data_IF_550917748318
#
_entry.id   IF_550917748318
#
_cell.length_a   1.000
_cell.length_b   1.000
_cell.length_c   1.000
_cell.angle_alpha   90.00
_cell.angle_beta   90.00
_cell.angle_gamma   90.00
#
_symmetry.space_group_name_H-M   'P 1'
#
loop_
_entity.id
_entity.type
_entity.pdbx_description
1 polymer ?
#
# COMPACT_ATOMS: atom_id res chain seq x y z
N UNK A 1 -9.18 15.77 -19.84
CA UNK A 1 -7.69 15.60 -20.40
C UNK A 1 -8.05 13.85 -20.72
N UNK A 2 -7.56 13.55 -21.74
CA UNK A 2 -7.83 11.67 -22.21
C UNK A 2 -7.18 10.65 -21.32
N UNK A 3 -7.52 9.42 -21.30
CA UNK A 3 -6.97 8.61 -20.11
C UNK A 3 -5.37 8.08 -20.87
N UNK A 4 -4.91 8.04 -22.08
CA UNK A 4 -3.93 8.36 -22.10
C UNK A 4 -2.64 9.72 -21.97
N UNK A 5 -3.52 10.87 -22.20
CA UNK A 5 -2.48 11.84 -21.38
C UNK A 5 -2.21 11.62 -19.98
N UNK A 6 -3.32 11.13 -19.16
CA UNK A 6 -3.54 10.65 -18.10
C UNK A 6 -2.50 9.76 -17.54
N UNK A 7 -2.37 8.72 -18.38
CA UNK A 7 -1.52 7.53 -18.37
C UNK A 7 -0.04 8.56 -18.17
N UNK A 8 0.19 8.68 -19.51
CA UNK A 8 1.15 9.63 -20.25
C UNK A 8 1.87 10.47 -18.65
N UNK A 9 0.83 11.54 -18.32
CA UNK A 9 1.82 12.03 -17.04
C UNK A 9 1.95 11.26 -16.02
N UNK A 10 1.28 10.37 -15.65
CA UNK A 10 1.32 9.43 -14.57
C UNK A 10 2.92 8.07 -14.60
N UNK A 11 2.95 8.12 -15.73
CA UNK A 11 4.53 7.50 -16.25
C UNK A 11 5.18 8.23 -15.97
N UNK A 12 5.47 9.24 -16.45
CA UNK A 12 6.32 10.76 -16.78
C UNK A 12 6.66 10.99 -15.36
N UNK A 13 5.89 11.39 -14.24
CA UNK A 13 5.73 11.68 -12.62
C UNK A 13 6.48 10.49 -12.35
N UNK A 14 6.12 9.27 -12.41
CA UNK A 14 6.74 7.93 -11.73
C UNK A 14 8.15 8.19 -11.90
N UNK A 15 8.79 8.37 -13.70
CA UNK A 15 10.00 8.58 -13.80
C UNK A 15 10.69 9.44 -13.28
N UNK A 16 10.67 10.63 -13.16
CA UNK A 16 11.20 11.55 -12.95
C UNK A 16 11.37 11.66 -11.48
N UNK A 17 10.33 10.93 -10.53
CA UNK A 17 10.85 10.32 -9.19
C UNK A 17 11.55 9.97 -8.82
N UNK A 18 11.85 8.34 -9.79
CA UNK A 18 12.95 7.51 -9.65
C UNK A 18 14.35 8.17 -10.43
N UNK A 19 14.54 8.85 -11.10
CA UNK A 19 15.42 9.79 -11.50
C UNK A 19 15.77 10.63 -10.43
N UNK A 20 15.14 11.37 -9.75
CA UNK A 20 15.73 12.16 -8.96
C UNK A 20 15.81 11.42 -7.58
N UNK A 21 15.32 10.37 -7.32
CA UNK A 21 15.88 9.40 -6.25
C UNK A 21 17.14 9.16 -6.15
N UNK A 22 17.54 8.38 -7.43
CA UNK A 22 18.88 7.91 -7.53
C UNK A 22 19.82 8.99 -7.28
N UNK A 23 19.43 10.26 -7.61
CA UNK A 23 20.31 11.23 -7.77
C UNK A 23 20.60 12.27 -6.11
N UNK A 24 19.16 11.90 -5.90
CA UNK A 24 19.46 11.79 -4.38
C UNK A 24 19.87 11.23 -3.07
N UNK A 25 20.61 9.87 -4.37
CA UNK A 25 20.74 9.17 -3.27
C UNK A 25 19.96 8.01 -2.12
N UNK A 26 18.59 8.49 -2.05
CA UNK A 26 17.69 8.19 -1.21
C UNK A 26 17.78 6.24 -1.20
N UNK A 27 17.74 5.34 -0.14
CA UNK A 27 17.73 3.79 0.07
C UNK A 27 16.34 3.52 -0.67
N UNK A 28 15.19 4.10 -0.68
CA UNK A 28 14.59 3.60 -0.65
C UNK A 28 14.03 4.38 -2.14
N UNK A 29 14.54 4.37 -3.28
CA UNK A 29 14.04 5.08 -4.87
C UNK A 29 12.79 4.11 -5.20
N UNK A 30 12.35 2.98 -4.97
CA UNK A 30 11.34 2.50 -5.36
C UNK A 30 9.64 3.14 -4.88
N UNK A 31 10.12 2.60 -3.26
CA UNK A 31 9.04 3.48 -2.55
C UNK A 31 8.79 4.99 -3.17
N UNK A 32 10.00 5.73 -3.11
CA UNK A 32 9.36 7.22 -4.06
C UNK A 32 8.29 6.99 -5.23
N UNK A 33 9.58 6.07 -6.06
CA UNK A 33 8.45 5.83 -7.23
C UNK A 33 6.98 5.60 -7.40
N UNK A 34 7.02 4.77 -6.75
CA UNK A 34 5.85 3.90 -6.56
C UNK A 34 4.41 4.69 -5.75
N UNK A 35 5.24 5.78 -4.51
CA UNK A 35 4.68 6.56 -4.42
C UNK A 35 3.54 7.45 -5.21
N UNK A 36 4.74 8.04 -6.46
CA UNK A 36 4.59 9.10 -7.45
C UNK A 36 3.46 8.22 -8.19
N UNK A 37 3.48 7.18 -8.55
CA UNK A 37 2.19 6.23 -9.13
C UNK A 37 0.80 6.72 -9.05
N UNK A 38 0.94 5.85 -7.33
CA UNK A 38 -0.58 5.73 -6.95
C UNK A 38 -0.86 6.97 -6.30
N UNK A 39 -0.14 8.05 -5.80
CA UNK A 39 -1.23 9.13 -5.79
C UNK A 39 -1.21 9.79 -7.67
N UNK A 40 -0.95 9.79 -8.24
CA UNK A 40 -1.20 10.10 -9.87
C UNK A 40 -1.83 9.20 -10.54
N UNK A 41 -1.62 8.01 -10.46
CA UNK A 41 -2.74 6.77 -10.99
C UNK A 41 -4.15 6.91 -10.54
N UNK A 42 -4.36 7.13 -9.14
CA UNK A 42 -5.70 7.60 -8.81
C UNK A 42 -6.44 8.79 -8.91
N UNK A 43 -7.19 8.88 -9.23
CA UNK A 43 -8.50 10.34 -10.14
C UNK A 43 -7.69 11.77 -9.56
N UNK A 44 -7.70 12.31 -10.62
CA UNK A 44 -6.63 13.94 -10.52
C UNK A 44 -7.43 14.88 -9.61
N UNK A 45 -8.43 14.73 -9.12
CA UNK A 45 -8.96 15.81 -8.41
C UNK A 45 -9.44 15.16 -6.56
N UNK A 46 -8.32 14.10 -6.70
CA UNK A 46 -8.04 13.73 -5.34
C UNK A 46 -6.74 13.49 -4.53
N UNK A 47 -5.73 13.47 -5.56
CA UNK A 47 -4.14 13.35 -5.38
C UNK A 47 -3.76 14.07 -4.47
N UNK A 48 -3.95 15.29 -4.66
CA UNK A 48 -3.37 16.33 -3.59
C UNK A 48 -3.98 16.17 -1.93
N UNK A 49 -5.12 15.55 -1.36
CA UNK A 49 -5.60 15.34 -0.60
C UNK A 49 -5.14 13.41 -0.33
N UNK A 50 -5.22 12.79 -1.11
CA UNK A 50 -4.50 11.27 -0.70
C UNK A 50 -2.66 11.63 -0.37
N UNK A 51 -2.12 12.02 -1.01
CA UNK A 51 -0.82 12.74 -0.88
C UNK A 51 -0.66 13.03 0.95
N UNK A 52 -1.76 14.16 0.92
CA UNK A 52 -1.23 15.10 2.36
C UNK A 52 -1.72 13.64 2.95
N UNK A 53 -2.98 12.90 3.03
CA UNK A 53 -3.07 11.62 3.89
C UNK A 53 -2.12 10.55 3.65
N UNK A 54 -1.44 10.53 2.95
CA UNK A 54 -0.14 9.50 2.84
C UNK A 54 0.95 9.80 3.87
N UNK A 55 1.17 10.89 3.84
CA UNK A 55 2.28 11.62 4.34
C UNK A 55 1.99 11.58 5.88
N UNK A 56 0.40 12.04 6.03
CA UNK A 56 0.09 12.34 8.03
C UNK A 56 0.16 10.81 7.91
N UNK A 57 -0.62 10.11 7.70
CA UNK A 57 -0.49 8.56 8.31
C UNK A 57 0.78 8.09 8.10
N UNK A 58 1.43 7.91 7.26
CA UNK A 58 3.07 7.11 7.27
C UNK A 58 3.76 7.77 8.39
N UNK A 59 3.37 9.23 8.52
CA UNK A 59 4.18 9.83 9.50
C UNK A 59 3.63 9.17 10.49
N UNK A 60 2.29 9.28 10.96
CA UNK A 60 1.56 8.31 12.12
C UNK A 60 2.04 7.46 12.45
N UNK A 61 2.17 6.61 11.29
CA UNK A 61 2.27 4.80 11.40
C UNK A 61 4.16 4.58 12.09
N UNK A 62 5.06 5.49 11.11
CA UNK A 62 6.24 5.26 11.42
C UNK A 62 6.84 6.03 13.46
N UNK A 63 6.40 6.66 13.41
CA UNK A 63 6.44 7.49 14.28
C UNK A 63 5.66 6.53 15.82
N UNK A 64 5.16 5.71 15.31
CA UNK A 64 3.98 5.37 16.71
C UNK A 64 4.99 3.42 16.80
N UNK A 65 5.56 3.02 15.54
CA UNK A 65 6.01 2.29 15.33
C UNK A 65 7.36 2.05 16.04
N UNK A 66 8.17 3.41 15.77
CA UNK A 66 9.58 2.93 16.68
C UNK A 66 9.01 3.57 18.34
N UNK A 67 8.14 4.67 18.55
CA UNK A 67 7.70 4.61 19.71
C UNK A 67 7.95 3.27 20.46
N UNK A 68 7.12 2.62 20.15
CA UNK A 68 7.08 0.60 20.42
C UNK A 68 7.71 -0.18 20.55
N UNK A 69 9.08 -0.04 19.09
CA UNK A 69 9.81 -0.57 19.34
C UNK A 69 11.27 0.06 20.25
N UNK A 70 11.58 1.24 20.66
CA UNK A 70 12.75 1.87 21.25
C UNK A 70 12.06 1.90 22.53
N UNK A 71 10.84 1.93 23.12
CA UNK A 71 10.39 2.07 24.68
C UNK A 71 9.79 0.45 24.86
N UNK A 72 9.43 -1.01 24.24
CA UNK A 72 8.81 -1.70 24.08
C UNK A 72 9.80 -3.19 23.73
N UNK A 73 10.37 -2.93 23.31
CA UNK A 73 10.97 -3.70 22.65
C UNK A 73 11.51 -4.92 23.29
N UNK A 74 12.06 -5.28 24.88
CA UNK A 74 11.98 -6.25 25.67
C UNK A 74 10.85 -7.03 26.08
N UNK A 75 9.72 -6.23 25.53
CA UNK A 75 8.37 -7.13 26.07
C UNK A 75 7.52 -6.87 24.98
N UNK A 76 7.81 -8.48 24.32
CA UNK A 76 7.14 -8.80 23.37
C UNK A 76 5.42 -9.22 23.56
N UNK A 77 5.57 -9.36 24.43
CA UNK A 77 3.42 -9.48 24.56
C UNK A 77 3.07 -8.37 24.68
N UNK A 78 3.58 -7.10 25.47
CA UNK A 78 2.77 -5.86 25.66
C UNK A 78 3.25 -5.30 24.33
N UNK A 79 3.80 -5.45 23.39
CA UNK A 79 4.03 -5.03 21.91
C UNK A 79 3.63 -5.13 21.39
N UNK A 80 2.99 -6.72 21.10
CA UNK A 80 1.87 -7.15 20.55
C UNK A 80 0.27 -6.67 20.45
N UNK A 81 -0.07 -6.50 22.12
CA UNK A 81 -0.91 -5.76 22.97
C UNK A 81 -1.66 -4.57 22.18
N UNK A 82 0.05 -3.57 22.42
CA UNK A 82 -0.29 -2.93 21.87
C UNK A 82 -0.21 -2.20 19.99
N UNK A 83 0.14 -2.81 19.62
CA UNK A 83 -0.18 -2.89 18.26
C UNK A 83 -1.56 -3.53 17.71
N UNK A 84 -1.80 -4.76 18.51
CA UNK A 84 -3.34 -4.80 18.00
C UNK A 84 -4.24 -3.81 18.33
N UNK A 85 -4.14 -2.77 19.95
CA UNK A 85 -5.12 -1.69 19.98
C UNK A 85 -4.95 -0.28 19.14
N UNK A 86 -3.96 -0.28 18.58
CA UNK A 86 -3.34 0.55 17.65
C UNK A 86 -3.91 0.32 16.44
N UNK A 87 -3.81 -0.56 15.83
CA UNK A 87 -4.56 -1.10 14.55
C UNK A 87 -6.28 -1.13 14.79
N UNK A 88 -6.71 -1.79 16.14
CA UNK A 88 -7.90 -1.81 15.98
C UNK A 88 -8.37 -0.13 15.84
N UNK A 89 -7.61 0.91 16.28
CA UNK A 89 -8.09 2.37 16.45
C UNK A 89 -8.28 2.80 14.80
N UNK A 90 -6.94 2.47 14.35
CA UNK A 90 -6.37 3.16 13.37
C UNK A 90 -7.71 2.02 12.07
N UNK A 91 -8.22 1.32 12.31
CA UNK A 91 -9.42 1.12 11.17
C UNK A 91 -10.71 0.96 11.81
N UNK A 92 -10.86 1.12 12.81
CA UNK A 92 -12.00 2.20 13.49
C UNK A 92 -12.56 3.27 12.46
N UNK A 93 -11.06 3.77 13.03
CA UNK A 93 -11.29 5.31 12.06
C UNK A 93 -11.24 5.36 10.85
N UNK A 94 -10.71 4.27 10.09
CA UNK A 94 -10.62 4.02 8.61
C UNK A 94 -11.86 3.61 8.24
N UNK A 95 -13.01 3.14 8.47
CA UNK A 95 -14.23 2.52 8.49
C UNK A 95 -15.11 3.64 9.02
N UNK A 96 -14.82 4.49 9.75
CA UNK A 96 -15.53 6.08 9.93
C UNK A 96 -15.48 6.67 8.55
N UNK A 97 -14.85 6.96 7.90
CA UNK A 97 -14.74 7.39 6.83
C UNK A 97 -13.96 8.92 7.10
N UNK A 98 -13.51 9.22 8.47
CA UNK A 98 -12.75 10.25 8.02
C UNK A 98 -11.32 10.10 8.30
N UNK A 99 -10.54 10.66 7.14
CA UNK A 99 -9.22 10.15 6.86
C UNK A 99 -8.75 9.51 6.81
N UNK A 100 -9.91 8.67 6.26
CA UNK A 100 -9.69 6.94 5.93
C UNK A 100 -8.90 6.24 5.24
N UNK A 101 -8.01 6.88 4.57
CA UNK A 101 -6.64 6.71 3.72
C UNK A 101 -5.50 6.97 4.57
N UNK A 102 -5.29 8.03 5.57
CA UNK A 102 -4.77 8.35 6.37
C UNK A 102 -4.45 7.07 7.45
N UNK A 103 -5.63 6.87 8.21
CA UNK A 103 -5.81 5.59 8.40
C UNK A 103 -5.10 4.16 8.55
N UNK A 104 -5.59 3.82 7.32
CA UNK A 104 -4.91 3.00 6.72
C UNK A 104 -3.56 2.35 6.28
N UNK A 105 -3.26 3.51 5.88
CA UNK A 105 -1.55 3.61 5.81
C UNK A 105 -0.83 4.19 6.82
N UNK A 106 -1.13 4.91 8.21
CA UNK A 106 -0.68 5.07 9.90
C UNK A 106 -0.48 2.85 10.40
N UNK A 107 -1.91 2.38 9.66
CA UNK A 107 -1.88 1.11 10.20
C UNK A 107 -0.81 0.17 9.74
N UNK A 108 -0.71 0.45 8.06
CA UNK A 108 0.60 -0.11 7.18
C UNK A 108 1.91 0.37 7.57
N UNK A 109 2.25 0.88 8.07
CA UNK A 109 3.40 1.46 8.56
C UNK A 109 3.97 1.59 10.13
N UNK A 110 3.20 1.40 11.06
CA UNK A 110 2.93 0.61 12.51
C UNK A 110 3.41 -0.42 11.98
N UNK A 111 3.32 -1.86 11.39
CA UNK A 111 3.48 -3.11 11.30
C UNK A 111 4.95 -3.09 10.12
N UNK A 112 5.17 -2.30 9.80
CA UNK A 112 5.99 -1.93 8.50
C UNK A 112 7.64 -1.70 9.73
N UNK A 113 7.30 -0.74 10.85
CA UNK A 113 8.17 -0.12 11.45
C UNK A 113 8.14 -0.90 12.67
N UNK A 114 7.85 -1.53 13.15
CA UNK A 114 7.64 -2.30 14.29
C UNK A 114 8.55 -4.11 13.72
N UNK A 115 8.30 -4.12 12.40
CA UNK A 115 9.11 -5.19 11.81
C UNK A 115 10.92 -4.64 11.74
N UNK A 116 10.91 -3.70 11.22
CA UNK A 116 12.00 -2.74 11.20
C UNK A 116 12.83 -3.05 12.55
N UNK A 117 12.20 -2.50 13.61
CA UNK A 117 12.75 -1.98 14.73
C UNK A 117 13.10 -3.34 15.35
N UNK A 118 11.84 -4.56 15.55
CA UNK A 118 12.35 -5.96 16.31
C UNK A 118 13.60 -6.48 15.85
N UNK A 119 13.95 -6.80 14.19
CA UNK A 119 14.72 -7.07 13.28
C UNK A 119 16.12 -6.50 13.66
N UNK A 120 15.96 -4.71 13.80
CA UNK A 120 17.42 -4.01 14.19
C UNK A 120 17.08 -2.64 15.05
N UNK A 121 16.48 -2.52 15.83
CA UNK A 121 16.57 -1.67 16.82
C UNK A 121 17.48 -0.11 16.46
N UNK A 122 18.65 -0.79 16.46
CA UNK A 122 19.73 0.69 16.33
C UNK A 122 19.40 0.99 15.08
N UNK A 123 18.98 0.53 13.80
CA UNK A 123 18.95 0.96 12.48
C UNK A 123 17.11 1.41 12.38
N UNK A 124 16.51 1.48 13.42
CA UNK A 124 14.95 2.00 13.04
C UNK A 124 14.66 3.01 13.09
N UNK A 125 15.24 4.09 13.51
CA UNK A 125 15.72 5.88 13.59
C UNK A 125 15.75 5.79 11.73
N UNK A 126 17.45 5.41 11.71
CA UNK A 126 17.72 5.67 10.02
C UNK A 126 16.85 5.26 8.91
N UNK A 127 15.79 3.93 9.28
CA UNK A 127 14.80 3.40 8.31
C UNK A 127 13.73 4.25 8.34
N UNK A 128 13.36 5.08 9.70
CA UNK A 128 12.32 5.77 9.83
C UNK A 128 12.55 7.05 8.85
N UNK A 129 13.36 7.87 8.60
CA UNK A 129 13.98 8.96 8.06
C UNK A 129 14.27 8.40 6.49
N UNK A 130 15.16 7.33 6.31
CA UNK A 130 14.54 6.83 4.64
C UNK A 130 13.17 6.92 3.89
N UNK A 131 12.57 5.56 4.99
CA UNK A 131 11.18 5.95 4.21
C UNK A 131 10.44 6.93 4.30
N UNK A 132 10.47 7.83 5.28
CA UNK A 132 9.88 9.08 5.25
C UNK A 132 9.92 10.36 4.12
N UNK A 133 11.57 9.98 4.24
CA UNK A 133 11.97 10.92 2.78
C UNK A 133 11.44 10.28 1.57
N UNK A 134 11.94 9.70 1.37
CA UNK A 134 11.08 8.47 0.27
C UNK A 134 9.60 9.00 -0.07
N UNK A 135 8.68 9.14 0.74
CA UNK A 135 7.39 9.38 0.92
C UNK A 135 6.99 10.50 0.53
N UNK A 136 7.79 11.41 1.21
CA UNK A 136 7.75 12.85 1.03
C UNK A 136 8.28 13.48 -0.52
N UNK A 137 9.45 12.57 -1.39
CA UNK A 137 9.86 13.08 -2.55
C UNK A 137 8.45 12.76 -3.47
N UNK A 138 7.82 11.66 -3.33
CA UNK A 138 6.95 11.05 -4.11
C UNK A 138 5.50 11.75 -4.47
N UNK A 139 5.30 12.03 -3.17
CA UNK A 139 4.06 13.14 -2.92
C UNK A 139 4.46 14.55 -3.51
N UNK A 140 5.80 14.95 -3.33
CA UNK A 140 5.81 16.30 -3.44
C UNK A 140 6.31 16.63 -5.35
N UNK A 141 7.00 15.00 -5.84
CA UNK A 141 7.29 14.99 -7.52
C UNK A 141 5.35 14.95 -8.04
N UNK A 142 4.83 14.29 -7.49
CA UNK A 142 3.48 14.14 -7.85
C UNK A 142 2.17 15.34 -7.95
N UNK A 143 2.45 15.97 -6.74
CA UNK A 143 1.88 17.89 -6.48
C UNK A 143 2.44 18.34 -7.37
N UNK A 144 3.58 18.25 -7.83
CA UNK A 144 4.41 19.15 -8.76
C UNK A 144 3.85 19.21 -9.96
N UNK A 145 3.99 18.14 -10.35
CA UNK A 145 3.39 17.74 -12.01
C UNK A 145 1.74 17.65 -12.15
N UNK A 146 1.05 17.55 -10.86
CA UNK A 146 -0.40 17.81 -11.31
C UNK A 146 -0.10 19.00 -11.35
N UNK A 147 0.36 19.86 -10.35
CA UNK A 147 -0.22 21.30 -10.65
C UNK A 147 0.52 22.14 -11.90
N UNK A 148 1.37 21.63 -12.37
CA UNK A 148 1.88 21.98 -13.95
C UNK A 148 1.25 21.95 -14.77
N UNK A 149 0.80 20.67 -15.17
CA UNK A 149 -0.10 20.39 -15.94
C UNK A 149 -1.77 20.48 -15.97
N UNK A 150 -1.93 21.24 -14.77
CA UNK A 150 -3.40 21.84 -14.40
C UNK A 150 -4.39 20.94 -14.11
N UNK A 151 -3.68 19.69 -14.22
CA UNK A 151 -4.92 18.71 -13.76
C UNK A 151 -5.57 18.46 -12.47
N UNK A 152 -5.26 19.13 -11.42
CA UNK A 152 -5.99 19.90 -10.28
C UNK A 152 -6.46 21.00 -10.11
N UNK A 153 -7.27 21.73 -10.01
CA UNK A 153 -7.45 23.11 -10.02
C UNK A 153 -8.52 23.40 -8.74
N UNK A 154 -9.16 22.33 -8.23
CA UNK A 154 -9.68 22.27 -6.68
C UNK A 154 -9.19 21.90 -5.80
N UNK A 155 -8.53 22.42 -5.21
CA UNK A 155 -7.83 21.83 -3.13
C UNK A 155 -8.77 21.54 -2.47
N UNK A 156 -10.08 21.58 -2.43
CA UNK A 156 -11.05 20.87 -1.80
C UNK A 156 -10.83 19.74 -0.89
N UNK A 157 -10.48 19.59 0.38
CA UNK A 157 -10.06 18.84 1.13
C UNK A 157 -11.75 17.97 1.72
N UNK A 158 -11.89 17.26 1.12
CA UNK A 158 -13.39 16.76 1.76
C UNK A 158 -13.26 15.76 3.15
N UNK A 159 -13.79 16.12 4.59
CA UNK A 159 -13.58 15.23 5.29
C UNK A 159 -14.88 14.70 5.44
N UNK A 160 -15.02 13.23 5.79
CA UNK A 160 -16.08 12.23 6.36
C UNK A 160 -16.84 12.89 7.06
N UNK A 161 -18.15 12.40 6.72
CA UNK A 161 -18.88 13.37 7.98
C UNK A 161 -19.56 12.90 9.37
N UNK A 162 -19.16 11.12 9.16
CA UNK A 162 -19.48 10.43 9.74
C UNK A 162 -19.34 10.48 11.00
N UNK A 163 -20.32 10.45 12.59
CA UNK A 163 -20.06 10.58 13.86
C UNK A 163 -19.29 9.69 14.21
N UNK A 164 -17.75 10.48 15.34
CA UNK A 164 -17.15 9.06 15.76
C UNK A 164 -18.09 8.28 16.75
N UNK A 165 -19.27 9.21 17.55
CA UNK A 165 -19.77 8.88 18.69
C UNK A 165 -21.63 9.04 18.71
N UNK A 166 -22.28 7.95 18.83
CA UNK A 166 -21.94 6.34 19.38
C UNK A 166 -21.07 5.74 18.81
N UNK A 167 -20.25 5.03 19.51
CA UNK A 167 -19.23 3.51 19.09
C UNK A 167 -20.24 2.46 18.25
N UNK A 168 -19.77 2.45 17.44
CA UNK A 168 -20.28 1.78 15.92
C UNK A 168 -19.93 0.33 16.17
N UNK A 169 -20.72 -0.76 16.42
CA UNK A 169 -20.26 -2.51 16.80
C UNK A 169 -19.99 -3.06 15.38
N UNK A 170 -20.72 -2.27 14.31
CA UNK A 170 -19.99 -2.66 12.96
C UNK A 170 -18.39 -2.32 12.53
N UNK A 171 -18.20 -1.32 12.47
CA UNK A 171 -16.98 -0.88 12.56
C UNK A 171 -16.22 -1.73 13.70
N UNK A 172 -16.00 -1.78 14.41
CA UNK A 172 -15.40 -2.26 15.91
C UNK A 172 -15.28 -3.96 15.41
N UNK A 173 -16.08 -4.26 15.04
CA UNK A 173 -16.25 -5.58 15.38
C UNK A 173 -15.52 -5.91 14.10
N UNK A 174 -15.35 -5.36 12.64
CA UNK A 174 -14.28 -5.68 11.61
C UNK A 174 -13.13 -4.94 11.69
N UNK A 175 -13.08 -3.93 12.71
CA UNK A 175 -11.75 -3.22 12.85
C UNK A 175 -10.99 -4.81 13.94
N UNK A 176 -11.71 -5.06 14.56
CA UNK A 176 -11.00 -6.46 15.60
C UNK A 176 -10.54 -7.54 14.44
N UNK A 177 -11.64 -7.88 13.83
CA UNK A 177 -11.31 -8.56 12.99
C UNK A 177 -9.65 -8.32 11.60
N UNK A 178 -9.86 -7.59 11.34
CA UNK A 178 -8.72 -6.94 10.71
C UNK A 178 -7.45 -7.03 11.27
N UNK A 179 -7.90 -6.96 12.77
CA UNK A 179 -6.27 -6.55 13.40
C UNK A 179 -5.81 -7.73 14.12
N UNK A 180 -6.77 -8.70 14.19
CA UNK A 180 -6.74 -10.39 14.52
C UNK A 180 -6.07 -10.76 13.24
N UNK A 181 -6.41 -11.02 12.07
CA UNK A 181 -6.24 -11.48 10.60
C UNK A 181 -4.70 -11.26 10.68
N UNK A 182 -3.84 -9.49 10.71
CA UNK A 182 -2.98 -8.67 10.61
C UNK A 182 -2.09 -9.92 11.46
N UNK A 183 -2.36 -9.41 13.07
CA UNK A 183 -1.61 -10.44 13.73
C UNK A 183 -1.21 -12.30 13.54
N UNK A 184 -2.55 -12.49 13.32
CA UNK A 184 -2.17 -13.93 13.05
C UNK A 184 -1.35 -14.15 11.48
N UNK A 185 -1.49 -13.57 10.40
CA UNK A 185 -0.69 -13.49 9.73
C UNK A 185 0.93 -13.26 9.86
N UNK A 186 1.01 -12.06 10.80
CA UNK A 186 2.37 -11.82 11.09
C UNK A 186 3.02 -12.59 12.15
N UNK A 187 2.32 -13.53 12.79
CA UNK A 187 3.06 -14.52 13.57
C UNK A 187 3.22 -16.01 12.43
N UNK A 188 2.02 -16.31 11.75
CA UNK A 188 2.12 -17.39 11.06
C UNK A 188 3.49 -17.46 9.66
N UNK A 189 3.36 -16.22 9.14
CA UNK A 189 4.67 -15.96 8.10
C UNK A 189 5.75 -15.95 8.59
N UNK A 190 6.21 -15.30 10.37
CA UNK A 190 6.87 -15.28 10.69
C UNK A 190 7.36 -17.09 11.03
N UNK A 191 6.59 -17.77 11.77
CA UNK A 191 6.91 -19.26 11.90
C UNK A 191 7.10 -20.03 10.66
N UNK A 192 6.92 -19.65 9.75
CA UNK A 192 7.17 -20.59 8.37
C UNK A 192 8.44 -19.70 7.69
N UNK A 193 8.74 -18.91 7.70
CA UNK A 193 10.03 -17.90 6.94
C UNK A 193 9.82 -17.19 6.05
N UNK A 194 8.03 -16.97 6.27
CA UNK A 194 8.04 -16.30 4.96
C UNK A 194 8.15 -14.48 5.41
N UNK A 195 8.45 -13.44 4.58
CA UNK A 195 8.20 -12.01 4.78
C UNK A 195 7.32 -11.84 5.22
N UNK A 196 6.97 -11.40 6.61
CA UNK A 196 5.63 -10.96 7.30
C UNK A 196 5.17 -10.15 7.13
N UNK A 197 6.13 -9.03 6.57
CA UNK A 197 5.22 -7.46 6.04
C UNK A 197 4.96 -7.49 5.24
N UNK A 198 5.24 -8.14 4.12
CA UNK A 198 4.55 -7.96 3.23
C UNK A 198 3.19 -9.01 2.32
N UNK A 199 2.85 -9.90 3.88
CA UNK A 199 1.72 -10.52 4.13
C UNK A 199 0.99 -9.69 4.46
N UNK A 200 1.60 -9.09 5.58
CA UNK A 200 0.53 -8.49 6.40
C UNK A 200 -0.09 -6.84 5.75
N UNK A 201 0.84 -6.84 4.68
CA UNK A 201 -0.05 -5.47 3.89
C UNK A 201 -0.83 -6.27 3.30
N UNK A 202 -0.63 -7.33 2.50
CA UNK A 202 -2.06 -7.61 1.58
C UNK A 202 -3.30 -8.35 2.27
N UNK A 203 -2.95 -8.68 3.86
CA UNK A 203 -4.37 -8.91 4.42
C UNK A 203 -5.02 -7.26 4.93
N UNK A 204 -3.99 -6.34 5.35
CA UNK A 204 -4.68 -5.04 5.35
C UNK A 204 -4.90 -4.63 4.19
N UNK A 205 -4.58 -4.44 2.93
CA UNK A 205 -5.41 -4.26 1.90
C UNK A 205 -6.26 -4.90 1.30
N UNK A 206 -6.52 -6.24 1.42
CA UNK A 206 -7.22 -7.07 0.87
C UNK A 206 -9.19 -6.98 1.66
N UNK A 207 -8.34 -6.98 2.92
CA UNK A 207 -9.78 -7.17 4.35
C UNK A 207 -10.94 -5.68 4.90
N UNK A 208 -9.98 -4.91 4.16
CA UNK A 208 -10.78 -3.40 4.48
C UNK A 208 -12.43 -3.59 3.27
N UNK A 209 -12.27 -4.44 2.52
CA UNK A 209 -13.21 -5.16 1.91
C UNK A 209 -14.15 -5.75 2.46
N UNK A 210 -15.53 -5.76 2.36
CA UNK A 210 -16.20 -5.74 3.45
C UNK A 210 -16.96 -7.53 3.02
N UNK A 211 -16.62 -7.89 1.89
CA UNK A 211 -17.48 -8.84 1.19
C UNK A 211 -16.36 -9.79 0.72
N UNK A 212 -16.54 -11.12 1.13
CA UNK A 212 -15.64 -12.31 0.93
C UNK A 212 -15.12 -12.59 -0.48
N UNK A 213 -15.97 -12.43 -1.36
CA UNK A 213 -16.56 -12.49 -2.42
C UNK A 213 -15.47 -11.14 -3.80
N UNK A 214 -16.19 -10.22 -2.66
CA UNK A 214 -15.04 -9.09 -3.88
C UNK A 214 -13.19 -9.12 -2.88
N UNK A 215 -13.12 -9.49 -1.87
CA UNK A 215 -11.90 -9.70 -1.15
C UNK A 215 -10.87 -11.06 -2.07
N UNK A 216 -11.71 -11.81 -3.02
CA UNK A 216 -11.28 -13.16 -3.73
C UNK A 216 -11.05 -12.21 -5.04
N UNK A 217 -12.01 -11.54 -5.29
CA UNK A 217 -11.81 -10.99 -6.61
C UNK A 217 -10.42 -9.86 -6.64
N UNK A 218 -10.17 -9.33 -5.44
CA UNK A 218 -9.07 -8.29 -5.38
C UNK A 218 -7.91 -8.99 -4.92
N UNK A 219 -7.84 -10.10 -4.36
CA UNK A 219 -6.76 -11.06 -4.38
C UNK A 219 -6.22 -11.51 -5.89
N UNK A 220 -7.21 -11.94 -6.24
CA UNK A 220 -6.54 -12.35 -7.56
C UNK A 220 -6.16 -11.17 -9.02
N UNK A 221 -6.80 -10.01 -8.88
CA UNK A 221 -6.32 -9.23 -9.49
C UNK A 221 -5.28 -8.61 -9.12
N UNK A 222 -4.77 -8.52 -7.73
CA UNK A 222 -3.26 -8.12 -6.88
C UNK A 222 -2.25 -9.21 -7.88
N UNK A 223 -2.77 -10.71 -8.17
CA UNK A 223 -2.03 -11.61 -8.34
C UNK A 223 -1.92 -11.10 -10.07
N UNK A 224 -2.74 -11.41 -10.51
CA UNK A 224 -2.23 -10.62 -11.74
C UNK A 224 -1.50 -9.61 -11.86
N UNK A 225 -1.95 -8.53 -11.67
CA UNK A 225 -1.50 -7.44 -11.67
C UNK A 225 0.18 -7.17 -10.90
N UNK A 226 0.73 -8.33 -9.89
CA UNK A 226 2.11 -8.72 -9.77
C UNK A 226 2.52 -9.37 -11.18
N UNK A 227 2.02 -10.31 -11.60
CA UNK A 227 2.52 -11.19 -12.51
C UNK A 227 2.91 -10.50 -14.08
N UNK A 228 2.41 -9.79 -14.31
CA UNK A 228 2.28 -9.04 -15.14
C UNK A 228 3.42 -8.02 -14.95
N UNK A 229 3.99 -7.52 -13.45
CA UNK A 229 5.09 -6.49 -13.48
C UNK A 229 6.18 -7.10 -13.48
N UNK A 230 6.18 -8.68 -13.29
CA UNK A 230 7.17 -9.27 -13.32
C UNK A 230 7.62 -9.81 -14.56
N UNK A 231 6.48 -10.13 -15.28
CA UNK A 231 6.85 -10.42 -17.26
C UNK A 231 7.25 -9.16 -17.40
N UNK A 232 6.87 -8.33 -16.95
CA UNK A 232 8.04 -6.89 -17.75
C UNK A 232 9.11 -6.47 -17.06
N UNK A 233 9.29 -7.28 -15.96
CA UNK A 233 11.01 -6.19 -15.38
C UNK A 233 11.23 -7.57 -15.82
N UNK A 234 11.10 -9.02 -15.88
CA UNK A 234 12.08 -9.79 -16.35
C UNK A 234 12.67 -9.53 -18.14
N UNK A 235 11.36 -9.28 -18.77
CA UNK A 235 11.92 -8.81 -20.17
C UNK A 235 12.60 -7.49 -20.02
N UNK A 236 12.47 -6.35 -19.16
CA UNK A 236 13.71 -5.17 -18.93
C UNK A 236 14.92 -5.52 -18.64
N UNK A 237 14.64 -6.82 -17.70
CA UNK A 237 16.18 -7.35 -17.44
C UNK A 237 17.50 -7.86 -18.43
N UNK A 238 16.27 -8.69 -19.23
CA UNK A 238 16.99 -9.33 -20.36
C UNK A 238 17.50 -8.12 -21.05
N UNK A 239 17.13 -7.18 -21.69
CA UNK A 239 17.15 -5.85 -22.42
C UNK A 239 17.82 -5.34 -22.04
N UNK A 240 18.12 -4.83 -20.46
CA UNK A 240 19.66 -3.78 -19.96
C UNK A 240 20.61 -4.79 -19.28
N UNK A 241 20.39 -6.07 -19.54
CA UNK A 241 21.62 -6.74 -19.35
C UNK A 241 22.59 -6.95 -20.85
N UNK A 242 21.91 -7.07 -21.94
CA UNK A 242 22.38 -7.09 -23.31
C UNK A 242 23.20 -5.73 -23.71
N UNK A 243 22.38 -4.38 -23.22
CA UNK A 243 22.38 -3.15 -23.55
C UNK A 243 22.24 -2.51 -22.26
N UNK A 244 23.66 -2.39 -21.42
CA UNK A 244 23.77 -1.25 -20.15
C UNK A 244 23.41 0.06 -19.73
N UNK A 245 22.41 0.56 -20.73
CA UNK A 245 22.25 1.91 -20.66
C UNK A 245 21.24 2.32 -19.64
N UNK A 246 21.71 3.22 -18.36
CA UNK A 246 20.72 3.77 -17.85
C UNK A 246 19.18 4.51 -18.41
N UNK A 247 19.33 5.48 -19.85
CA UNK A 247 18.73 5.50 -20.68
C UNK A 247 17.68 4.43 -20.66
N UNK A 248 18.13 3.22 -21.24
CA UNK A 248 17.14 2.65 -21.79
C UNK A 248 16.39 1.92 -20.41
N UNK A 249 16.44 1.76 -19.49
CA UNK A 249 16.22 1.42 -18.28
C UNK A 249 15.29 1.82 -18.02
N UNK A 250 15.61 3.51 -17.91
CA UNK A 250 14.55 4.40 -17.71
C UNK A 250 13.23 4.30 -18.35
N UNK A 251 13.45 4.31 -20.33
CA UNK A 251 12.15 4.39 -20.95
C UNK A 251 11.43 3.25 -21.02
N UNK A 252 12.13 1.94 -20.83
CA UNK A 252 11.55 0.30 -20.39
C UNK A 252 10.65 0.93 -18.65
N UNK A 253 10.60 1.16 -18.27
CA UNK A 253 10.21 1.49 -16.66
C UNK A 253 9.09 2.71 -17.01
N UNK A 254 9.35 4.05 -18.16
CA UNK A 254 8.75 4.24 -18.44
C UNK A 254 7.31 4.13 -19.16
N UNK A 255 7.38 2.88 -20.35
CA UNK A 255 7.17 2.54 -20.99
C UNK A 255 6.08 1.56 -20.08
N UNK A 256 6.37 1.00 -19.11
CA UNK A 256 5.64 -0.09 -17.98
C UNK A 256 4.84 0.80 -17.36
N UNK A 257 5.25 1.70 -16.69
CA UNK A 257 4.22 2.29 -15.79
C UNK A 257 3.37 2.74 -17.00
N UNK A 258 3.57 3.67 -17.71
CA UNK A 258 2.10 4.00 -19.03
C UNK A 258 1.48 2.72 -19.22
N UNK A 259 1.46 1.71 -19.34
CA UNK A 259 0.90 0.39 -19.88
C UNK A 259 -0.05 0.53 -18.40
N UNK A 260 0.64 0.07 -17.23
CA UNK A 260 0.14 0.19 -15.86
C UNK A 260 -1.01 1.32 -15.63
N UNK A 261 -0.67 2.40 -15.72
CA UNK A 261 -1.72 3.49 -16.07
C UNK A 261 -2.69 3.85 -16.67
N UNK A 262 -2.69 3.09 -18.07
CA UNK A 262 -3.29 2.89 -19.18
C UNK A 262 -4.23 2.43 -18.31
N UNK A 263 -3.97 0.72 -18.06
CA UNK A 263 -4.66 0.00 -17.88
C UNK A 263 -5.31 0.05 -16.53
N UNK A 264 -5.17 0.72 -15.82
CA UNK A 264 -6.14 1.65 -14.58
C UNK A 264 -6.99 2.04 -14.51
N UNK A 265 -6.58 3.09 -15.73
CA UNK A 265 -7.85 3.98 -15.99
C UNK A 265 -9.16 3.07 -17.34
N UNK A 266 -8.44 2.34 -18.37
CA UNK A 266 -9.60 1.75 -19.38
C UNK A 266 -9.60 0.62 -19.19
N UNK A 267 -9.27 -0.45 -17.75
CA UNK A 267 -9.17 -1.84 -17.58
C UNK A 267 -10.62 -2.43 -17.12
N UNK A 268 -11.47 -1.45 -17.06
CA UNK A 268 -12.96 -1.58 -16.31
C UNK A 268 -12.18 -2.65 -15.18
N UNK A 269 -13.02 -3.64 -15.47
CA UNK A 269 -12.68 -5.09 -14.23
C UNK A 269 -11.67 -5.33 -13.79
N UNK A 270 -10.59 -5.19 -14.62
CA UNK A 270 -9.00 -5.40 -14.72
C UNK A 270 -8.45 -3.94 -14.40
N UNK A 271 -8.95 -3.14 -13.88
CA UNK A 271 -7.96 -1.49 -13.61
C UNK A 271 -7.63 -1.82 -12.48
N UNK A 272 -8.33 -2.60 -11.58
CA UNK A 272 -6.82 -3.24 -10.22
C UNK A 272 -5.77 -3.78 -10.49
N UNK A 273 -6.07 -4.52 -11.52
CA UNK A 273 -4.61 -5.67 -12.08
C UNK A 273 -3.48 -4.11 -12.09
N UNK A 274 -4.23 -3.23 -12.93
CA UNK A 274 -3.10 -2.25 -13.68
C UNK A 274 -2.45 -1.47 -12.95
N UNK A 275 -3.46 -0.86 -11.38
CA UNK A 275 -2.90 -0.01 -10.23
C UNK A 275 -1.84 -1.07 -9.54
N UNK A 276 -1.80 -2.66 -9.39
CA UNK A 276 -1.42 -3.64 -8.60
C UNK A 276 0.28 -3.41 -9.62
N UNK A 277 0.30 -3.56 -11.35
CA UNK A 277 1.19 -4.02 -11.81
C UNK A 277 2.10 -2.48 -12.13
N UNK A 278 1.62 -1.02 -11.80
CA UNK A 278 2.49 0.01 -11.56
C UNK A 278 2.71 0.29 -10.23
N UNK A 279 2.29 -0.38 -9.45
CA UNK A 279 3.00 -0.79 -7.69
C UNK A 279 4.52 -1.48 -7.53
N UNK A 280 4.18 -2.37 -7.98
CA UNK A 280 4.87 -4.22 -8.32
C UNK A 280 6.02 -3.51 -9.19
N UNK A 281 6.00 -2.68 -10.47
CA UNK A 281 6.99 -2.70 -11.25
C UNK A 281 8.08 -2.00 -10.75
N UNK A 282 8.10 -0.94 -10.19
CA UNK A 282 9.39 -0.17 -9.18
C UNK A 282 10.40 -1.14 -8.36
N UNK A 283 9.44 -1.64 -7.87
CA UNK A 283 9.87 -2.95 -6.65
C UNK A 283 10.84 -3.65 -7.34
N UNK A 284 10.62 -3.90 -8.24
CA UNK A 284 11.50 -4.88 -9.15
C UNK A 284 12.27 -4.09 -9.95
N UNK A 285 12.11 -3.20 -10.48
CA UNK A 285 13.29 -2.50 -11.69
C UNK A 285 14.00 -1.62 -11.03
N UNK A 286 13.64 -1.07 -9.76
CA UNK A 286 14.43 -0.02 -9.08
C UNK A 286 14.88 -0.67 -8.05
N UNK A 287 15.18 -2.01 -7.72
CA UNK A 287 15.56 -2.54 -6.56
C UNK A 287 16.88 -2.21 -6.20
N UNK A 288 17.41 -2.23 -4.93
CA UNK A 288 18.75 -1.96 -5.00
C UNK A 288 19.97 -2.48 -5.93
N UNK A 289 20.95 -2.26 -6.39
CA UNK A 289 22.03 -3.27 -7.08
C UNK A 289 22.32 -4.59 -6.49
N UNK A 290 22.03 -4.85 -4.97
CA UNK A 290 22.68 -6.14 -4.69
C UNK A 290 21.76 -7.33 -5.20
N UNK A 291 20.21 -6.49 -5.40
CA UNK A 291 19.34 -7.49 -5.95
C UNK A 291 18.75 -7.14 -7.36
N UNK A 292 19.14 -6.26 -7.95
CA UNK A 292 19.54 -6.06 -9.85
C UNK A 292 19.59 -7.65 -10.52
N UNK A 293 18.22 -7.72 -11.21
CA UNK A 293 17.91 -9.02 -11.98
C UNK A 293 17.39 -10.74 -10.69
N UNK A 294 17.06 -9.74 -9.42
CA UNK A 294 17.04 -11.43 -8.78
C UNK A 294 15.61 -11.17 -8.71
N UNK A 295 14.89 -12.09 -8.87
CA UNK A 295 13.43 -12.75 -8.58
C UNK A 295 12.73 -12.43 -7.51
N UNK A 296 13.87 -12.84 -6.25
CA UNK A 296 13.62 -12.81 -5.38
C UNK A 296 12.51 -11.87 -4.38
N UNK A 297 12.37 -10.43 -4.70
CA UNK A 297 11.53 -9.25 -4.48
C UNK A 297 9.85 -9.71 -4.78
N UNK A 298 9.60 -10.74 -6.36
CA UNK A 298 8.49 -10.68 -6.81
C UNK A 298 8.12 -11.69 -6.18
N UNK A 299 8.92 -12.94 -5.55
CA UNK A 299 8.55 -14.41 -5.65
C UNK A 299 7.55 -13.85 -3.89
N UNK A 300 8.87 -13.37 -3.17
CA UNK A 300 8.50 -12.59 -1.84
C UNK A 300 7.43 -12.31 -2.25
N UNK A 301 6.75 -11.34 -2.99
CA UNK A 301 5.50 -10.32 -2.78
C UNK A 301 4.55 -11.12 -3.36
N UNK A 302 4.76 -12.60 -4.26
CA UNK A 302 3.50 -13.14 -4.65
C UNK A 302 2.79 -14.21 -3.53
N UNK A 303 4.18 -14.44 -2.37
CA UNK A 303 3.79 -15.18 -0.97
C UNK A 303 3.50 -14.47 -0.23
N UNK A 304 3.70 -13.61 -0.15
CA UNK A 304 2.83 -12.48 0.58
C UNK A 304 1.22 -12.07 0.26
N UNK A 305 1.40 -12.07 -0.91
CA UNK A 305 -0.56 -11.68 -1.57
C UNK A 305 -1.53 -12.89 -1.32
N UNK A 306 -0.70 -14.17 -1.48
CA UNK A 306 -1.34 -15.40 -1.37
C UNK A 306 -1.15 -15.57 -0.01
N UNK A 307 -0.71 -15.67 0.80
CA UNK A 307 -0.66 -15.75 2.38
C UNK A 307 -2.12 -14.62 2.84
N UNK A 308 -1.52 -13.55 2.32
CA UNK A 308 -2.28 -12.67 2.99
C UNK A 308 -4.12 -12.47 2.40
N UNK A 309 -4.21 -13.67 1.20
CA UNK A 309 -5.21 -13.71 0.75
C UNK A 309 -6.18 -15.34 1.56
N UNK A 310 -5.32 -15.77 1.93
CA UNK A 310 -5.32 -17.41 2.80
C UNK A 310 -6.20 -16.71 4.17
N UNK A 311 -5.00 -15.77 4.43
CA UNK A 311 -5.22 -15.80 5.98
C UNK A 311 -6.88 -14.68 5.89
N UNK A 312 -6.96 -13.79 5.50
CA UNK A 312 -8.57 -13.01 5.19
C UNK A 312 -9.33 -14.03 4.27
N UNK A 313 -9.30 -14.99 3.65
CA UNK A 313 -10.48 -15.63 3.68
C UNK A 313 -11.18 -16.28 4.28
N UNK A 314 -10.20 -17.10 5.10
CA UNK A 314 -10.03 -18.15 6.60
C UNK A 314 -11.05 -16.99 7.19
N UNK A 315 -10.69 -16.22 7.95
CA UNK A 315 -10.45 -15.40 9.25
C UNK A 315 -12.28 -14.80 8.53
N UNK A 316 -12.22 -14.08 7.45
CA UNK A 316 -13.68 -13.79 7.20
C UNK A 316 -14.63 -14.77 7.29
N UNK A 317 -14.29 -16.17 6.70
CA UNK A 317 -15.07 -17.17 6.83
C UNK A 317 -15.64 -17.89 7.90
N UNK A 318 -14.58 -17.55 8.38
CA UNK A 318 -15.05 -18.34 10.39
C UNK A 318 -15.54 -17.10 11.45
N UNK A 319 -15.62 -15.53 11.14
CA UNK A 319 -15.85 -14.59 11.86
C UNK A 319 -17.34 -14.28 12.20
N UNK A 320 -18.23 -14.96 11.28
CA UNK A 320 -19.60 -14.72 11.36
C UNK A 320 -20.04 -15.61 12.55
N UNK A 321 -19.23 -16.81 12.88
CA UNK A 321 -19.40 -17.77 13.93
C UNK A 321 -19.17 -16.71 15.77
N UNK A 322 -18.90 -15.79 15.34
CA UNK A 322 -18.08 -15.14 16.65
C UNK A 322 -19.60 -13.85 17.01
N UNK A 323 -19.53 -14.18 18.34
CA UNK A 323 -20.96 -13.90 19.20
C UNK A 323 -21.29 -12.05 18.65
N UNK A 324 -20.24 -12.02 18.75
CA UNK A 324 -19.48 -10.27 18.03
C UNK A 324 -20.37 -9.87 16.35
N UNK A 325 -20.26 -10.54 15.54
CA UNK A 325 -20.45 -10.56 14.43
C UNK A 325 -22.18 -10.97 14.56
N UNK A 326 -22.92 -11.64 15.10
CA UNK A 326 -24.27 -11.58 14.84
C UNK A 326 -24.94 -10.57 15.29
N UNK A 327 -25.07 -9.45 15.96
CA UNK A 327 -25.18 -7.63 15.78
C UNK A 327 -24.88 -6.95 14.94
N UNK A 328 -24.08 -7.60 13.81
CA UNK A 328 -23.25 -6.64 13.18
C UNK A 328 -24.41 -7.28 12.08
N UNK A 329 -25.10 -8.49 11.17
CA UNK A 329 -25.86 -8.83 10.66
C UNK A 329 -27.22 -8.11 10.49
N UNK A 330 -27.54 -7.61 11.72
CA UNK A 330 -28.74 -6.73 11.50
C UNK A 330 -28.53 -5.20 11.49
N UNK A 331 -27.63 -4.62 11.18
CA UNK A 331 -27.34 -3.39 10.41
C UNK A 331 -27.00 -3.35 9.16
N UNK A 332 -27.97 -1.94 8.39
CA UNK A 332 -28.09 -2.01 7.06
C UNK A 332 -26.38 -1.69 6.77
N UNK A 333 -25.94 -1.97 5.81
CA UNK A 333 -24.99 -2.06 5.09
C UNK A 333 -23.68 -0.62 4.85
N UNK A 334 -22.76 -0.59 5.27
CA UNK A 334 -22.07 0.99 4.94
C UNK A 334 -21.73 1.29 4.01
N UNK A 335 -22.45 2.45 3.13
CA UNK A 335 -22.16 3.19 1.99
C UNK A 335 -20.88 3.57 2.39
N UNK A 336 -19.64 3.13 1.64
CA UNK A 336 -18.42 3.28 1.70
C UNK A 336 -17.98 4.31 0.46
N UNK A 337 -17.80 5.91 0.93
CA UNK A 337 -17.58 6.55 0.13
C UNK A 337 -16.37 6.42 -0.77
N UNK A 338 -15.97 6.04 -2.11
CA UNK A 338 -15.55 5.75 -3.10
C UNK A 338 -14.84 4.40 -3.61
N UNK A 339 -16.45 3.48 -2.94
CA UNK A 339 -16.70 2.32 -4.38
C UNK A 339 -17.31 2.76 -5.52
N UNK A 340 -15.99 2.79 -6.34
CA UNK A 340 -16.65 2.58 -7.71
C UNK A 340 -17.70 1.75 -8.21
N UNK A 341 -18.92 1.75 -8.68
CA UNK A 341 -19.78 0.61 -9.26
C UNK A 341 -18.48 0.02 -10.12
N UNK A 342 -18.16 -1.12 -9.87
CA UNK A 342 -17.82 -2.46 -11.22
C UNK A 342 -18.69 -2.79 -11.60
#
# INVERSE_FOLDING_TARGET
>A
MRDEGHAFLTAGGTVTCFVLAEWLGLEHADLATWTTYLVMAQYAFTSFQKGLERVVGRGLGILAGLVLTTWFHDTAVLTLVLIAVLLIGCFYLYFAGRLAYTFLQAGLYLVAMFQIGHANPAAAVTAAEALFAAVMLGVVVAAVITWLFGVERDLEIRFGEAPLWPLRWDWLSQSLMLAVTVLLTLLGAHAIGLPPVKAAISVMLLTVTPHVQAMILKGELRIWGALLATAWAAGTFIVVVLLPHFSLLVSLLFLGQFVAAYLTRTGGKYAYAGLQMGLVLPMLVVAPPIEFGSLTPAVQRLEGVLLGLVASVVVAGLWPRFPLAERVAAAPAPVFPGEVDV
#
